data_IF_547714154056
#
_entry.id   IF_547714154056
#
_cell.length_a   1.000
_cell.length_b   1.000
_cell.length_c   1.000
_cell.angle_alpha   90.00
_cell.angle_beta   90.00
_cell.angle_gamma   90.00
#
_symmetry.space_group_name_H-M   'P 1'
#
loop_
_entity.id
_entity.type
_entity.pdbx_description
1 polymer ?
#
# COMPACT_ATOMS: atom_id res chain seq x y z
N UNK A 1 -61.96 20.45 28.26
CA UNK A 1 -62.60 19.19 27.42
C UNK A 1 -60.78 18.77 27.00
N UNK A 2 -60.57 17.89 27.60
CA UNK A 2 -59.33 16.75 27.23
C UNK A 2 -59.24 15.92 26.51
N UNK A 3 -59.37 15.86 25.03
CA UNK A 3 -59.31 14.68 24.30
C UNK A 3 -58.14 13.61 24.80
N UNK A 4 -58.64 12.43 25.62
CA UNK A 4 -57.76 11.39 25.74
C UNK A 4 -57.06 10.84 24.69
N UNK A 5 -56.29 11.37 23.95
CA UNK A 5 -55.26 10.73 22.86
C UNK A 5 -55.38 9.13 22.90
N UNK A 6 -55.79 8.33 22.46
CA UNK A 6 -56.09 6.86 22.41
C UNK A 6 -54.03 6.46 22.35
N UNK A 7 -53.81 5.93 23.26
CA UNK A 7 -52.10 5.69 22.99
C UNK A 7 -52.65 4.26 22.63
N UNK A 8 -52.56 4.36 21.02
CA UNK A 8 -52.17 2.85 19.90
C UNK A 8 -50.84 2.15 20.91
N UNK A 9 -51.62 1.17 21.51
CA UNK A 9 -50.12 -0.10 21.80
C UNK A 9 -49.63 -0.38 20.64
N UNK A 10 -48.70 -1.03 20.54
CA UNK A 10 -47.43 -2.10 19.44
C UNK A 10 -47.73 -3.32 19.82
N UNK A 11 -47.82 -4.35 18.91
CA UNK A 11 -48.23 -5.90 19.09
C UNK A 11 -46.84 -6.12 19.98
N UNK A 12 -46.70 -7.34 20.30
CA UNK A 12 -45.40 -7.61 20.44
C UNK A 12 -44.94 -8.29 19.14
N UNK A 13 -45.50 -8.30 18.12
CA UNK A 13 -45.16 -8.77 16.99
C UNK A 13 -44.24 -7.49 16.40
N UNK A 14 -44.52 -6.32 16.06
CA UNK A 14 -44.11 -5.56 15.59
C UNK A 14 -42.60 -4.78 16.72
N UNK A 15 -42.85 -5.12 17.72
CA UNK A 15 -41.80 -5.07 18.39
C UNK A 15 -40.63 -5.92 18.20
N UNK A 16 -41.09 -7.20 17.69
CA UNK A 16 -40.27 -8.24 17.79
C UNK A 16 -39.57 -8.07 16.02
N UNK A 17 -40.03 -7.62 15.18
CA UNK A 17 -39.94 -6.94 13.90
C UNK A 17 -38.56 -5.99 14.25
N UNK A 18 -39.04 -5.03 14.54
CA UNK A 18 -38.44 -3.74 14.81
C UNK A 18 -37.24 -4.37 15.23
N UNK A 19 -37.23 -5.07 16.11
CA UNK A 19 -35.66 -5.30 16.69
C UNK A 19 -35.04 -6.33 15.64
N UNK A 20 -35.22 -7.21 15.07
CA UNK A 20 -35.04 -8.16 14.07
C UNK A 20 -34.33 -6.86 12.59
N UNK A 21 -35.00 -6.03 12.36
CA UNK A 21 -34.50 -5.38 11.63
C UNK A 21 -33.46 -4.27 12.03
N UNK A 22 -33.57 -3.91 13.63
CA UNK A 22 -32.59 -3.19 14.07
C UNK A 22 -30.62 -3.85 14.41
N UNK A 23 -31.35 -5.44 14.89
CA UNK A 23 -30.30 -6.13 14.50
C UNK A 23 -29.61 -6.66 13.44
N UNK A 24 -30.45 -6.56 12.62
CA UNK A 24 -30.10 -6.40 11.00
C UNK A 24 -28.57 -5.49 10.49
N UNK A 25 -29.44 -4.19 10.66
CA UNK A 25 -29.01 -3.03 10.45
C UNK A 25 -27.43 -2.64 10.96
N UNK A 26 -27.43 -3.30 12.28
CA UNK A 26 -26.14 -3.47 13.21
C UNK A 26 -25.31 -4.11 12.57
N UNK A 27 -25.57 -5.12 12.21
CA UNK A 27 -24.70 -6.49 11.88
C UNK A 27 -24.04 -5.78 10.30
N UNK A 28 -24.94 -5.33 9.61
CA UNK A 28 -24.65 -4.72 8.25
C UNK A 28 -23.22 -3.54 8.86
N UNK A 29 -23.49 -2.39 9.00
CA UNK A 29 -23.05 -1.82 9.35
C UNK A 29 -21.20 -2.00 9.78
N UNK A 30 -21.45 -3.03 10.87
CA UNK A 30 -20.63 -3.75 11.56
C UNK A 30 -19.49 -4.42 10.42
N UNK A 31 -20.01 -4.93 9.71
CA UNK A 31 -19.45 -5.58 8.55
C UNK A 31 -18.81 -4.76 7.30
N UNK A 32 -19.62 -3.50 6.88
CA UNK A 32 -19.04 -2.21 6.09
C UNK A 32 -17.92 -2.11 6.88
N UNK A 33 -17.70 -1.45 8.26
CA UNK A 33 -17.23 -1.09 9.19
C UNK A 33 -15.59 -1.75 9.12
N UNK A 34 -15.63 -3.44 9.05
CA UNK A 34 -14.81 -3.88 9.32
C UNK A 34 -13.90 -4.43 7.68
N UNK A 35 -14.83 -3.85 6.93
CA UNK A 35 -14.42 -3.77 5.52
C UNK A 35 -13.51 -3.17 5.07
N UNK A 36 -14.55 -1.62 5.74
CA UNK A 36 -13.46 -0.28 5.32
C UNK A 36 -11.57 0.18 6.20
N UNK A 37 -11.89 -1.05 7.24
CA UNK A 37 -10.68 -1.20 8.24
C UNK A 37 -9.65 -1.93 7.65
N UNK A 38 -10.22 -2.96 6.83
CA UNK A 38 -9.27 -3.98 6.18
C UNK A 38 -8.80 -3.21 4.62
N UNK A 39 -9.53 -2.88 4.11
CA UNK A 39 -8.72 -1.83 2.97
C UNK A 39 -8.09 -0.84 3.17
N UNK A 40 -8.84 0.02 3.83
CA UNK A 40 -7.69 1.15 4.51
C UNK A 40 -6.22 0.44 4.63
N UNK A 41 -6.02 -0.46 5.07
CA UNK A 41 -4.35 -0.95 5.93
C UNK A 41 -4.46 -1.71 4.67
N UNK A 42 -4.64 -2.04 3.34
CA UNK A 42 -4.15 -2.16 2.14
C UNK A 42 -3.70 -1.11 1.65
N UNK A 43 -4.83 -0.25 1.53
CA UNK A 43 -3.85 1.00 0.38
C UNK A 43 -2.42 1.71 1.69
N UNK A 44 -2.93 1.87 2.95
CA UNK A 44 -1.51 2.01 3.54
C UNK A 44 -0.38 1.66 3.18
N UNK A 45 -0.46 -0.33 3.43
CA UNK A 45 0.80 -1.05 3.10
C UNK A 45 0.96 -0.55 1.44
N UNK A 46 0.51 -0.19 0.83
CA UNK A 46 0.69 -0.38 -0.72
C UNK A 46 1.95 1.38 -1.18
N UNK A 47 1.00 2.34 -0.35
CA UNK A 47 1.85 3.52 -0.29
C UNK A 47 2.83 3.50 0.34
N UNK A 48 3.54 2.76 1.73
CA UNK A 48 4.60 2.49 2.08
C UNK A 48 5.38 2.11 1.61
N UNK A 49 4.88 0.67 0.48
CA UNK A 49 5.58 0.15 -0.31
C UNK A 49 6.19 0.98 -1.45
N UNK A 50 5.08 1.38 -1.98
CA UNK A 50 5.39 2.56 -3.34
C UNK A 50 6.61 3.84 -2.85
N UNK A 51 6.31 3.91 -1.45
CA UNK A 51 7.76 4.97 -0.82
C UNK A 51 8.88 4.53 -0.76
N UNK A 52 8.66 3.72 -0.01
CA UNK A 52 10.09 2.37 -0.23
C UNK A 52 10.75 2.16 -1.29
N UNK A 53 10.45 2.15 -2.41
CA UNK A 53 10.84 2.02 -3.87
C UNK A 53 11.00 3.72 -3.73
N UNK A 54 10.26 3.97 -4.25
CA UNK A 54 10.42 6.26 -4.17
C UNK A 54 11.98 5.94 -3.92
N UNK A 55 12.29 5.48 -2.77
CA UNK A 55 13.32 6.04 -1.47
C UNK A 55 14.55 5.56 -2.18
N UNK A 56 14.44 4.22 -2.27
CA UNK A 56 15.65 3.90 -2.91
C UNK A 56 15.97 4.43 -4.56
N UNK A 57 15.21 4.48 -5.02
CA UNK A 57 15.58 5.31 -6.62
C UNK A 57 15.98 6.37 -6.57
N UNK A 58 15.83 7.18 -5.28
CA UNK A 58 15.92 8.77 -4.97
C UNK A 58 17.59 8.37 -4.29
N UNK A 59 17.88 7.56 -3.33
CA UNK A 59 19.31 7.05 -2.82
C UNK A 59 20.19 6.73 -4.54
N UNK A 60 19.59 6.21 -5.19
CA UNK A 60 20.23 5.93 -6.55
C UNK A 60 20.36 7.02 -7.33
N UNK A 61 19.70 8.14 -7.29
CA UNK A 61 20.05 9.31 -7.86
C UNK A 61 21.02 10.23 -7.38
N UNK A 62 20.53 10.01 -5.53
CA UNK A 62 21.79 10.69 -4.77
C UNK A 62 23.43 10.20 -5.14
N UNK A 63 23.36 9.17 -5.19
CA UNK A 63 24.55 7.81 -5.78
C UNK A 63 25.46 7.84 -6.59
N UNK A 64 24.55 8.49 -7.69
CA UNK A 64 25.22 8.92 -9.02
C UNK A 64 25.79 7.68 -9.93
N UNK A 65 26.10 8.19 -11.20
CA UNK A 65 26.58 6.80 -11.80
C UNK A 65 27.31 5.84 -11.46
N UNK A 66 28.83 6.68 -10.93
CA UNK A 66 29.64 5.37 -10.37
C UNK A 66 29.33 4.86 -9.19
N UNK A 67 28.41 5.39 -8.15
CA UNK A 67 27.76 4.91 -6.93
C UNK A 67 27.10 3.57 -7.23
N UNK A 68 26.12 3.44 -8.06
CA UNK A 68 24.99 2.43 -8.72
C UNK A 68 25.99 1.34 -9.55
N UNK A 69 25.91 0.52 -8.61
CA UNK A 69 26.64 -1.10 -9.33
C UNK A 69 25.57 -2.32 -9.28
N UNK A 70 25.62 -3.44 -9.19
CA UNK A 70 24.93 -4.56 -8.85
C UNK A 70 25.37 -5.17 -7.28
N UNK A 71 26.65 -4.01 -6.20
CA UNK A 71 26.37 -4.30 -5.88
C UNK A 71 25.79 -3.82 -4.44
N UNK A 72 25.14 -2.39 -4.89
CA UNK A 72 24.35 -1.44 -4.04
C UNK A 72 22.99 -2.15 -4.33
N UNK A 73 22.75 -2.25 -5.36
CA UNK A 73 21.61 -2.80 -5.94
C UNK A 73 21.57 -4.13 -4.76
N UNK A 74 22.12 -5.05 -4.78
CA UNK A 74 21.71 -6.26 -3.47
C UNK A 74 22.48 -5.87 -2.20
N UNK A 75 22.43 -5.09 -1.95
CA UNK A 75 22.82 -4.45 -0.38
C UNK A 75 20.95 -3.61 0.25
N UNK A 76 20.65 -3.02 -0.51
CA UNK A 76 19.10 -2.89 -0.96
C UNK A 76 18.20 -3.54 0.13
N UNK A 77 17.75 -2.93 0.86
CA UNK A 77 16.28 -4.29 1.47
C UNK A 77 14.68 -3.09 2.17
N UNK A 78 14.00 -3.83 2.38
CA UNK A 78 12.58 -3.11 2.70
C UNK A 78 13.18 -3.18 4.02
N UNK A 79 12.60 -1.38 4.28
CA UNK A 79 12.31 -0.55 5.84
C UNK A 79 11.17 -1.61 6.69
N UNK A 80 12.02 -1.98 7.65
CA UNK A 80 11.25 -2.67 8.68
C UNK A 80 9.89 -2.24 9.02
N UNK A 81 9.36 -0.96 8.96
CA UNK A 81 7.96 -0.77 8.77
C UNK A 81 7.15 -1.42 8.23
N UNK A 82 7.09 -1.26 6.61
CA UNK A 82 6.88 -2.00 5.51
C UNK A 82 7.11 -3.92 5.79
N UNK A 83 8.26 -3.79 6.38
CA UNK A 83 8.47 -5.93 6.75
C UNK A 83 7.78 -6.39 7.40
N UNK A 84 7.24 -5.23 9.19
CA UNK A 84 6.12 -6.03 9.89
C UNK A 84 4.63 -5.68 9.29
N UNK A 85 4.54 -4.45 8.36
CA UNK A 85 3.17 -4.36 7.80
C UNK A 85 2.66 -5.63 6.81
N UNK A 86 3.66 -6.11 6.02
CA UNK A 86 3.25 -7.14 4.74
C UNK A 86 4.14 -8.29 4.97
N UNK A 87 4.67 -8.84 5.94
CA UNK A 87 5.71 -9.60 6.24
C UNK A 87 5.52 -10.51 5.12
N UNK A 88 6.49 -11.23 4.50
CA UNK A 88 7.16 -12.03 3.15
C UNK A 88 6.96 -11.68 2.00
N UNK A 89 6.67 -10.20 2.23
CA UNK A 89 7.01 -9.08 0.90
C UNK A 89 8.45 -9.59 0.31
N UNK A 90 8.87 -9.24 -0.82
CA UNK A 90 10.26 -9.58 -1.56
C UNK A 90 10.26 -7.99 -1.99
N UNK A 91 11.94 -7.60 -1.58
CA UNK A 91 12.52 -6.60 -2.89
C UNK A 91 13.54 -7.11 -3.86
N UNK A 92 13.30 -6.71 -4.98
CA UNK A 92 14.36 -6.96 -5.89
C UNK A 92 14.40 -5.67 -6.53
N UNK A 93 15.93 -5.26 -6.89
CA UNK A 93 16.65 -4.43 -7.59
C UNK A 93 17.63 -4.59 -8.53
N UNK A 94 17.25 -3.72 -9.44
CA UNK A 94 18.26 -4.07 -10.29
C UNK A 94 18.70 -3.02 -11.35
N UNK A 95 20.28 -2.84 -11.53
CA UNK A 95 21.20 -1.79 -11.91
C UNK A 95 21.59 -2.40 -13.66
N UNK A 96 20.89 -1.88 -15.14
CA UNK A 96 21.65 -2.41 -16.12
C UNK A 96 21.66 -1.36 -16.91
N UNK A 97 23.28 -1.56 -17.67
CA UNK A 97 23.29 -0.23 -18.44
C UNK A 97 22.33 0.03 -20.03
N UNK A 98 22.34 1.23 -20.10
CA UNK A 98 21.77 1.74 -21.37
C UNK A 98 21.92 1.33 -22.85
N UNK A 99 21.56 0.86 -23.92
CA UNK A 99 21.92 0.54 -24.85
C UNK A 99 22.22 1.28 -25.91
N UNK A 100 22.70 1.97 -25.96
CA UNK A 100 23.58 3.58 -27.12
C UNK A 100 23.32 4.45 -26.55
N UNK A 101 23.15 4.55 -24.85
CA UNK A 101 23.47 5.23 -23.51
C UNK A 101 24.79 5.38 -23.20
N UNK A 102 25.78 5.92 -23.83
CA UNK A 102 27.00 5.66 -22.93
C UNK A 102 27.16 6.54 -21.79
N UNK A 103 27.55 5.77 -20.48
CA UNK A 103 27.41 7.15 -19.09
C UNK A 103 26.06 6.96 -18.97
N UNK A 104 24.90 6.30 -18.87
CA UNK A 104 23.69 6.06 -18.32
C UNK A 104 23.14 4.53 -18.23
N UNK A 105 22.91 4.91 -16.67
CA UNK A 105 22.06 3.46 -15.82
C UNK A 105 20.90 3.58 -16.02
N UNK A 106 19.64 2.62 -15.89
CA UNK A 106 18.22 1.90 -15.50
C UNK A 106 18.82 1.10 -14.55
N UNK A 107 18.11 1.81 -13.58
CA UNK A 107 17.28 1.26 -12.25
C UNK A 107 16.48 1.10 -11.88
N UNK A 108 15.95 -0.14 -12.01
CA UNK A 108 14.55 -0.55 -11.46
C UNK A 108 14.54 -1.87 -10.29
N UNK A 109 13.51 -1.08 -9.51
CA UNK A 109 13.30 -1.65 -8.11
C UNK A 109 11.68 -2.37 -8.16
N UNK A 110 11.47 -3.18 -7.64
CA UNK A 110 10.49 -4.32 -7.89
C UNK A 110 9.82 -4.80 -6.63
N UNK A 111 8.47 -4.61 -5.71
CA UNK A 111 8.49 -4.49 -4.89
C UNK A 111 7.34 -6.24 -4.84
N UNK A 112 7.24 -7.21 -4.81
CA UNK A 112 6.22 -8.06 -4.17
C UNK A 112 5.72 -8.44 -3.35
N UNK A 113 4.58 -7.82 -3.21
CA UNK A 113 3.74 -7.12 -1.37
C UNK A 113 3.35 -8.31 -1.59
N UNK A 114 2.74 -9.24 0.07
CA UNK A 114 2.31 -10.25 0.32
C UNK A 114 1.51 -9.13 1.67
N UNK A 115 -0.11 -9.58 1.40
CA UNK A 115 -1.55 -9.29 2.05
C UNK A 115 -1.58 -10.48 2.57
N UNK A 116 -2.48 -10.49 3.62
CA UNK A 116 -3.89 -11.55 4.57
C UNK A 116 -4.72 -11.14 3.59
N UNK A 117 -5.02 -10.25 2.89
CA UNK A 117 -6.36 -9.74 2.53
C UNK A 117 -6.33 -10.35 0.79
N UNK A 118 -5.34 -10.24 0.60
CA UNK A 118 -5.17 -11.24 -0.78
C UNK A 118 -4.14 -12.48 -0.90
N UNK A 119 -4.72 -13.41 -1.45
CA UNK A 119 -4.09 -14.37 -1.84
C UNK A 119 -3.40 -14.37 -3.02
N UNK A 120 -2.97 -14.04 -3.69
CA UNK A 120 -2.33 -13.19 -5.01
C UNK A 120 -1.13 -12.20 -4.60
N UNK A 121 0.27 -12.32 -4.56
CA UNK A 121 1.06 -11.34 -4.37
C UNK A 121 0.94 -9.66 -5.37
N UNK A 122 1.09 -9.06 -5.12
CA UNK A 122 1.03 -7.65 -5.77
C UNK A 122 2.29 -7.20 -6.10
N UNK A 123 2.46 -7.33 -7.52
CA UNK A 123 4.08 -6.27 -7.44
C UNK A 123 3.80 -4.60 -8.08
N UNK A 124 4.99 -4.07 -7.22
CA UNK A 124 4.86 -2.84 -7.23
C UNK A 124 6.35 -2.73 -8.21
N UNK A 125 6.02 -1.68 -9.10
CA UNK A 125 7.22 -1.34 -9.77
C UNK A 125 7.43 -0.43 -10.31
N UNK A 126 8.82 0.54 -10.56
CA UNK A 126 9.74 1.16 -10.41
C UNK A 126 10.52 1.70 -10.87
N UNK A 127 11.09 2.38 -11.91
CA UNK A 127 12.82 2.37 -12.63
C UNK A 127 12.82 4.17 -12.16
N UNK A 128 14.21 4.41 -12.40
CA UNK A 128 14.95 5.92 -12.70
C UNK A 128 16.00 5.47 -13.70
N UNK A 129 16.34 6.78 -14.00
CA UNK A 129 17.56 6.60 -15.06
C UNK A 129 18.68 7.34 -14.21
N UNK A 130 19.81 6.53 -14.15
CA UNK A 130 21.09 7.78 -13.27
C UNK A 130 21.83 7.55 -14.40
N UNK A 131 22.37 8.89 -14.37
CA UNK A 131 23.32 9.29 -15.53
C UNK A 131 24.76 10.16 -14.76
N UNK A 132 26.09 10.22 -15.95
CA UNK A 132 26.72 10.87 -15.55
C UNK A 132 26.89 12.31 -15.49
N UNK A 133 26.91 13.28 -14.51
CA UNK A 133 26.74 14.23 -14.11
C UNK A 133 27.72 15.47 -14.89
N UNK A 134 27.50 16.21 -16.36
CA UNK A 134 28.29 16.52 -16.99
C UNK A 134 29.61 17.10 -15.82
N UNK A 135 30.79 17.23 -15.35
CA UNK A 135 31.14 18.09 -14.82
C UNK A 135 30.96 19.49 -15.07
N UNK A 136 30.64 20.26 -13.55
CA UNK A 136 31.40 21.79 -14.03
C UNK A 136 32.72 21.68 -14.23
N UNK A 137 33.48 21.86 -15.10
CA UNK A 137 34.80 22.08 -15.15
C UNK A 137 35.35 23.23 -14.50
N UNK A 138 36.13 22.97 -13.29
CA UNK A 138 36.96 23.71 -12.64
C UNK A 138 38.42 23.61 -13.29
#
# INVERSE_FOLDING_TARGET
MSARAARRGYSLLECLMVLGAMTGLVAMAASTAAWSMRESREITIRIAGAEALANILEEARAAGFDGVDMAWAGSRSLPGPVMRMAPGSALEVTVTLVPGAPGVKLVAASLELRSSNHPQPRTIRMSTIVGTRPGTGT
#
